data_IF_490476954896
#
_entry.id   IF_490476954896
#
_cell.length_a   1.000
_cell.length_b   1.000
_cell.length_c   1.000
_cell.angle_alpha   90.00
_cell.angle_beta   90.00
_cell.angle_gamma   90.00
#
_symmetry.space_group_name_H-M   'P 1'
#
loop_
_entity.id
_entity.type
_entity.pdbx_description
1 polymer ?
#
# COMPACT_ATOMS: atom_id res chain seq x y z
N UNK A 1 39.48 -3.90 -10.97
CA UNK A 1 39.28 -4.03 -11.77
C UNK A 1 37.18 -4.04 -10.78
N UNK A 2 36.95 -2.16 -11.02
CA UNK A 2 35.67 -2.03 -10.31
C UNK A 2 34.27 -3.23 -10.97
N UNK A 3 33.54 -3.60 -10.82
CA UNK A 3 32.59 -4.68 -10.74
C UNK A 3 31.55 -3.66 -11.68
N UNK A 4 31.44 -3.90 -12.77
CA UNK A 4 30.01 -3.03 -13.75
C UNK A 4 28.66 -2.87 -12.59
N UNK A 5 27.99 -2.05 -13.26
CA UNK A 5 26.95 -2.05 -12.07
C UNK A 5 25.78 -2.74 -12.60
N UNK A 6 25.61 -3.50 -13.81
CA UNK A 6 24.87 -5.07 -14.21
C UNK A 6 25.54 -5.89 -12.93
N UNK A 7 27.03 -6.21 -13.03
CA UNK A 7 26.92 -7.72 -12.23
C UNK A 7 26.83 -7.07 -10.73
N UNK A 8 26.64 -5.83 -9.91
CA UNK A 8 26.43 -5.34 -8.81
C UNK A 8 24.96 -5.52 -8.40
N UNK A 9 24.25 -5.42 -9.47
CA UNK A 9 22.26 -5.91 -9.79
C UNK A 9 22.23 -7.71 -9.59
N UNK A 10 22.84 -7.86 -10.40
CA UNK A 10 22.92 -9.33 -10.48
C UNK A 10 23.25 -9.91 -8.87
N UNK A 11 24.61 -9.57 -8.27
CA UNK A 11 25.12 -9.98 -7.10
C UNK A 11 24.04 -9.90 -5.84
N UNK A 12 23.77 -8.88 -6.30
CA UNK A 12 22.26 -8.25 -5.49
C UNK A 12 21.28 -8.77 -5.20
N UNK A 13 20.66 -9.22 -6.36
CA UNK A 13 19.47 -10.38 -6.91
C UNK A 13 19.55 -11.78 -6.32
N UNK A 14 20.81 -12.31 -6.38
CA UNK A 14 21.60 -13.36 -6.26
C UNK A 14 21.60 -14.06 -4.67
N UNK A 15 21.38 -12.90 -3.37
CA UNK A 15 22.19 -12.69 -2.21
C UNK A 15 20.40 -12.34 -2.04
N UNK A 16 19.75 -11.98 -2.36
CA UNK A 16 18.20 -11.35 -2.16
C UNK A 16 16.90 -12.67 -2.27
N UNK A 17 17.27 -13.35 -3.52
CA UNK A 17 16.82 -14.42 -3.33
C UNK A 17 17.22 -15.80 -2.31
N UNK A 18 18.53 -15.95 -1.83
CA UNK A 18 19.05 -16.83 -1.44
C UNK A 18 18.70 -16.63 -0.05
N UNK A 19 18.32 -15.41 0.42
CA UNK A 19 18.04 -14.83 2.43
C UNK A 19 16.36 -15.69 1.67
N UNK A 20 15.57 -15.31 0.64
CA UNK A 20 14.31 -15.46 0.51
C UNK A 20 13.98 -17.00 0.79
N UNK A 21 14.70 -17.49 -0.39
CA UNK A 21 14.95 -18.98 -0.17
C UNK A 21 14.91 -19.59 1.24
N UNK A 22 15.77 -19.36 1.93
CA UNK A 22 16.18 -19.75 3.43
C UNK A 22 15.01 -19.17 4.75
N UNK A 23 14.83 -18.29 4.52
CA UNK A 23 13.51 -17.71 5.29
C UNK A 23 12.00 -18.37 4.57
N UNK A 24 12.35 -18.75 3.83
CA UNK A 24 10.51 -19.54 3.40
C UNK A 24 9.76 -18.31 2.60
N UNK A 25 10.20 -17.34 2.69
CA UNK A 25 9.65 -16.08 1.84
C UNK A 25 9.37 -16.18 0.62
N UNK A 26 8.42 -15.47 -0.19
CA UNK A 26 8.26 -15.04 -1.24
C UNK A 26 8.23 -13.27 -1.40
N UNK A 27 9.18 -13.13 -2.15
CA UNK A 27 9.06 -11.34 -2.33
C UNK A 27 7.52 -11.17 -3.38
N UNK A 28 7.07 -10.48 -2.51
CA UNK A 28 5.70 -9.73 -3.90
C UNK A 28 5.98 -8.37 -3.25
N UNK A 29 5.57 -7.62 -4.66
CA UNK A 29 5.44 -6.46 -4.66
C UNK A 29 4.31 -6.02 -5.07
N UNK A 30 4.01 -5.05 -4.04
CA UNK A 30 2.50 -4.28 -4.27
C UNK A 30 2.53 -3.03 -5.16
N UNK A 31 1.75 -2.55 -5.78
CA UNK A 31 1.88 -0.87 -6.74
C UNK A 31 0.60 -0.77 -5.32
N UNK A 32 1.01 0.50 -4.97
CA UNK A 32 0.53 1.13 -3.80
C UNK A 32 -0.19 2.48 -4.32
N UNK A 33 -1.81 2.91 -5.05
CA UNK A 33 -2.34 4.06 -5.44
C UNK A 33 -2.16 4.88 -3.92
N UNK A 34 -2.37 6.24 -4.34
CA UNK A 34 -2.09 7.48 -3.29
C UNK A 34 -2.85 7.27 -2.27
N UNK A 35 -4.24 6.65 -2.32
CA UNK A 35 -5.71 6.37 -1.24
C UNK A 35 -5.11 5.36 -0.77
N UNK A 36 -4.39 4.11 -1.03
CA UNK A 36 -4.02 2.94 -0.18
C UNK A 36 -3.00 3.48 0.86
N UNK A 37 -2.10 4.25 0.16
CA UNK A 37 -0.43 4.45 0.93
C UNK A 37 -1.36 5.49 2.04
N UNK A 38 -1.98 6.10 1.35
CA UNK A 38 -2.90 7.47 2.81
C UNK A 38 -3.44 6.18 3.95
N UNK A 39 -4.34 5.28 3.57
CA UNK A 39 -4.88 4.38 4.39
C UNK A 39 -4.04 3.50 5.25
N UNK A 40 -2.70 3.03 4.46
CA UNK A 40 -1.68 2.31 5.37
C UNK A 40 -1.28 3.03 6.50
N UNK A 41 -1.12 4.14 6.02
CA UNK A 41 -0.74 5.29 7.18
C UNK A 41 -1.49 5.48 8.38
N UNK A 42 -2.95 5.72 8.19
CA UNK A 42 -3.66 5.94 9.13
C UNK A 42 -3.88 4.45 10.02
N UNK A 43 -3.74 3.38 9.06
CA UNK A 43 -3.84 1.90 9.99
C UNK A 43 -2.92 1.95 10.50
N UNK A 44 -1.47 2.04 10.46
CA UNK A 44 -0.50 2.18 10.71
C UNK A 44 0.22 2.93 12.27
N UNK A 45 -0.52 4.21 11.89
CA UNK A 45 -0.71 4.93 13.24
C UNK A 45 -1.14 4.91 14.33
N UNK A 46 -2.90 4.09 13.74
CA UNK A 46 -4.00 3.87 14.50
C UNK A 46 -3.71 2.64 15.64
N UNK A 47 -2.51 1.87 15.05
CA UNK A 47 -2.34 0.28 15.36
C UNK A 47 -0.93 0.54 16.28
N UNK A 48 0.35 1.55 15.87
CA UNK A 48 1.65 1.62 16.06
C UNK A 48 2.30 0.50 15.08
N UNK A 49 1.94 0.42 14.13
CA UNK A 49 2.90 -0.25 13.18
C UNK A 49 3.68 0.37 12.46
N UNK A 50 5.30 0.17 12.65
CA UNK A 50 6.30 0.79 11.90
C UNK A 50 6.55 0.73 10.39
N UNK A 51 6.31 -0.71 10.03
CA UNK A 51 6.05 -0.46 8.67
C UNK A 51 5.07 -0.67 7.54
N UNK A 52 4.63 -0.76 6.78
CA UNK A 52 3.35 -0.78 6.55
C UNK A 52 3.15 -2.24 5.82
N UNK A 53 4.54 -3.19 5.60
CA UNK A 53 4.20 -3.97 5.40
C UNK A 53 3.58 -5.32 6.79
N UNK A 54 3.96 -4.91 7.76
CA UNK A 54 3.43 -5.72 8.84
C UNK A 54 2.12 -5.17 9.74
N UNK A 55 1.52 -3.33 8.76
CA UNK A 55 0.00 -3.81 8.64
C UNK A 55 -0.58 -4.40 8.26
N UNK A 56 -0.34 -4.16 6.77
CA UNK A 56 -0.82 -5.12 5.85
C UNK A 56 -1.03 -6.62 6.06
N UNK A 57 0.29 -7.35 6.68
CA UNK A 57 0.36 -8.88 6.83
C UNK A 57 -0.56 -9.13 8.30
N UNK A 58 -0.52 -8.39 8.91
CA UNK A 58 -1.49 -8.40 10.15
C UNK A 58 -3.04 -8.50 10.23
N UNK A 59 -3.07 -7.28 9.23
CA UNK A 59 -4.66 -7.46 8.85
C UNK A 59 -5.14 -8.60 7.89
N UNK A 60 -4.33 -8.94 7.25
CA UNK A 60 -5.12 -9.84 5.86
C UNK A 60 -4.80 -11.26 6.15
N UNK A 61 -3.83 -11.53 7.44
CA UNK A 61 -3.84 -12.85 8.08
C UNK A 61 -4.82 -13.37 9.16
N UNK A 62 -5.00 -11.59 9.79
CA UNK A 62 -6.89 -12.07 10.93
C UNK A 62 -7.68 -12.40 10.33
N UNK A 63 -8.04 -11.36 8.74
CA UNK A 63 -9.04 -10.91 7.97
C UNK A 63 -9.45 -12.73 7.90
N UNK A 64 -8.22 -13.20 7.45
CA UNK A 64 -8.13 -14.44 6.53
C UNK A 64 -8.53 -15.85 7.58
N UNK A 65 -8.04 -15.75 8.59
CA UNK A 65 -8.24 -16.69 9.99
C UNK A 65 -9.90 -16.37 10.64
N UNK A 66 -10.80 -15.54 10.31
CA UNK A 66 -11.97 -14.66 10.60
C UNK A 66 -12.96 -15.56 9.95
N UNK A 67 -14.15 -15.82 10.63
CA UNK A 67 -15.45 -16.56 10.23
C UNK A 67 -15.86 -15.75 8.54
N UNK A 68 -16.69 -16.47 8.01
CA UNK A 68 -16.83 -16.07 6.83
C UNK A 68 -17.71 -14.86 6.56
N UNK A 69 -18.58 -14.63 7.32
CA UNK A 69 -19.38 -13.56 7.75
C UNK A 69 -19.24 -12.45 8.56
N UNK A 70 -17.68 -12.54 9.14
CA UNK A 70 -17.15 -11.56 9.37
C UNK A 70 -16.16 -10.65 8.02
N UNK A 71 -15.51 -11.30 7.83
CA UNK A 71 -14.32 -11.47 6.70
C UNK A 71 -15.38 -10.61 5.76
N UNK A 72 -16.54 -11.52 5.19
CA UNK A 72 -17.57 -10.81 3.84
C UNK A 72 -18.22 -9.11 4.17
N UNK A 73 -18.13 -8.80 5.53
CA UNK A 73 -18.23 -7.59 5.41
C UNK A 73 -17.18 -6.48 4.82
N UNK A 74 -16.17 -6.66 5.09
CA UNK A 74 -15.12 -5.50 4.16
C UNK A 74 -15.09 -6.19 2.99
N UNK A 75 -15.08 -7.18 2.50
CA UNK A 75 -15.74 -7.49 0.43
C UNK A 75 -16.39 -7.67 -0.06
N UNK A 76 -17.82 -7.36 1.02
CA UNK A 76 -18.71 -6.58 0.31
C UNK A 76 -19.18 -5.15 0.51
N UNK A 77 -18.77 -4.22 1.44
CA UNK A 77 -19.14 -3.27 1.25
C UNK A 77 -18.49 -2.25 0.16
N UNK A 78 -19.38 -1.42 -0.33
CA UNK A 78 -19.04 -0.35 -1.57
C UNK A 78 -17.87 0.15 -1.06
N UNK A 79 -16.68 0.42 -2.20
CA UNK A 79 -15.40 1.38 -1.73
C UNK A 79 -15.86 2.74 -1.19
N UNK A 80 -15.35 3.67 -0.25
CA UNK A 80 -15.63 4.63 -0.01
C UNK A 80 -16.02 5.47 -1.25
N UNK A 81 -17.37 5.78 -1.70
CA UNK A 81 -17.60 6.69 -3.05
C UNK A 81 -17.06 8.09 -2.56
N UNK A 82 -16.00 8.85 -3.28
CA UNK A 82 -15.75 10.23 -3.44
C UNK A 82 -17.06 10.78 -3.76
N UNK A 83 -17.51 11.16 -3.19
CA UNK A 83 -18.49 12.37 -3.29
C UNK A 83 -18.11 13.62 -3.33
N UNK A 84 -17.97 14.14 -4.72
CA UNK A 84 -17.57 15.27 -4.99
C UNK A 84 -18.77 16.25 -4.39
N UNK A 85 -18.68 16.72 -3.56
CA UNK A 85 -19.83 18.14 -3.45
C UNK A 85 -19.61 19.63 -4.14
N UNK A 86 -20.57 19.94 -4.65
CA UNK A 86 -20.35 21.28 -5.09
C UNK A 86 -19.52 22.16 -4.97
N UNK A 87 -19.52 22.54 -3.53
CA UNK A 87 -18.10 23.12 -2.71
C UNK A 87 -16.91 22.61 -3.98
N UNK A 88 -16.87 21.48 -3.67
CA UNK A 88 -15.28 20.66 -3.81
C UNK A 88 -15.32 20.84 -5.56
N UNK A 89 -16.61 20.50 -6.35
CA UNK A 89 -16.39 21.22 -7.66
C UNK A 89 -15.96 22.49 -7.80
N UNK A 90 -15.95 23.60 -7.58
CA UNK A 90 -15.96 24.61 -8.04
C UNK A 90 -15.01 25.39 -7.01
N UNK A 91 -13.88 24.71 -6.06
CA UNK A 91 -12.90 24.56 -5.58
C UNK A 91 -12.30 24.02 -6.92
N UNK A 92 -11.78 22.94 -7.58
CA UNK A 92 -11.29 22.21 -8.79
C UNK A 92 -11.53 22.98 -9.73
N UNK A 93 -12.35 23.58 -10.04
CA UNK A 93 -12.50 24.61 -11.47
C UNK A 93 -12.23 25.70 -11.34
N UNK A 94 -11.94 26.33 -9.84
CA UNK A 94 -11.20 27.55 -9.36
C UNK A 94 -9.82 27.07 -9.93
N UNK A 95 -9.21 26.15 -9.39
CA UNK A 95 -7.79 25.84 -9.21
C UNK A 95 -7.26 25.51 -10.70
N UNK A 96 -8.15 25.05 -11.33
CA UNK A 96 -8.03 24.12 -13.00
C UNK A 96 -7.64 25.51 -14.06
N UNK A 97 -8.23 26.51 -13.51
CA UNK A 97 -8.44 28.40 -14.05
C UNK A 97 -7.50 29.25 -13.43
N UNK A 98 -7.18 29.00 -12.08
CA UNK A 98 -5.72 29.74 -11.50
C UNK A 98 -4.77 29.42 -11.02
N UNK A 99 -4.33 27.79 -10.94
CA UNK A 99 -3.46 27.50 -10.33
C UNK A 99 -3.09 27.23 -8.76
N UNK A 100 -4.22 27.94 -7.81
CA UNK A 100 -3.64 28.55 -6.43
C UNK A 100 -4.77 27.35 -5.73
N UNK A 101 -3.86 26.91 -4.97
CA UNK A 101 -4.70 26.32 -4.00
C UNK A 101 -4.89 27.09 -3.05
N UNK A 102 -6.22 27.00 -2.65
CA UNK A 102 -7.13 27.85 -1.46
C UNK A 102 -7.15 27.18 -0.04
#
# INVERSE_FOLDING_TARGET
>A
MAKSNAELQKDKRAKEKALLDRIGAEKRTLIVSKALADALQVLGERHDFEEWQETVSTFILNLAAAPADESARFASMSRPEIIVTEKQSRLLDRFAMTGVEA
#
